data_IF_027712312381
#
_entry.id   IF_027712312381
#
_cell.length_a   1.000
_cell.length_b   1.000
_cell.length_c   1.000
_cell.angle_alpha   90.00
_cell.angle_beta   90.00
_cell.angle_gamma   90.00
#
_symmetry.space_group_name_H-M   'P 1'
#
loop_
_entity.id
_entity.type
_entity.pdbx_description
1 polymer ?
#
# COMPACT_ATOMS: atom_id res chain seq x y z
N UNK A 1 -20.32 -8.94 -3.93
CA UNK A 1 -19.18 -8.50 -3.28
C UNK A 1 -17.94 -8.95 -2.61
N UNK A 2 -17.71 -10.27 -2.31
CA UNK A 2 -16.93 -11.19 -1.84
C UNK A 2 -15.15 -10.56 -2.27
N UNK A 3 -15.59 -10.41 -3.76
CA UNK A 3 -14.20 -10.26 -4.44
C UNK A 3 -13.79 -8.84 -4.88
N UNK A 4 -14.46 -7.68 -4.54
CA UNK A 4 -14.60 -6.43 -4.19
C UNK A 4 -13.70 -6.37 -3.11
N UNK A 5 -14.56 -7.22 -1.95
CA UNK A 5 -13.95 -7.60 -0.13
C UNK A 5 -12.55 -7.38 -0.31
N UNK A 6 -11.92 -8.28 -0.97
CA UNK A 6 -10.72 -9.02 -1.61
C UNK A 6 -10.01 -8.22 -1.95
N UNK A 7 -10.48 -7.26 -2.95
CA UNK A 7 -9.34 -6.23 -3.82
C UNK A 7 -9.37 -4.90 -2.92
N UNK A 8 -10.03 -4.37 -2.29
CA UNK A 8 -9.28 -3.56 -0.98
C UNK A 8 -8.59 -3.93 -0.17
N UNK A 9 -9.23 -5.13 0.30
CA UNK A 9 -8.19 -5.35 1.65
C UNK A 9 -6.28 -5.88 0.76
N UNK A 10 -6.60 -5.95 -0.36
CA UNK A 10 -5.60 -5.95 -1.25
C UNK A 10 -4.65 -4.93 -1.38
N UNK A 11 -5.90 -3.67 -1.29
CA UNK A 11 -4.88 -2.20 -1.40
C UNK A 11 -4.66 -1.48 0.14
N UNK A 12 -5.30 -1.82 1.14
CA UNK A 12 -4.96 -1.49 2.61
C UNK A 12 -3.89 -2.16 3.08
N UNK A 13 -3.76 -1.28 4.23
CA UNK A 13 -2.72 -2.19 5.45
C UNK A 13 -4.09 -2.78 6.28
N UNK A 14 -3.46 -3.92 6.28
CA UNK A 14 -4.57 -4.66 7.54
C UNK A 14 -3.97 -4.55 8.81
N UNK A 15 -3.32 -4.09 9.36
CA UNK A 15 -3.09 -3.30 10.85
C UNK A 15 -3.13 -1.76 10.80
N UNK A 16 -2.59 -0.95 9.65
CA UNK A 16 -3.31 0.30 10.34
C UNK A 16 -4.38 1.01 9.68
N UNK A 17 -5.41 0.28 8.34
CA UNK A 17 -6.04 0.51 7.71
C UNK A 17 -5.65 1.65 6.13
N UNK A 18 -4.45 2.50 6.54
CA UNK A 18 -4.19 2.90 5.08
C UNK A 18 -4.04 2.50 4.18
N UNK A 19 -4.71 2.81 2.90
CA UNK A 19 -3.73 2.55 1.65
C UNK A 19 -2.51 2.32 1.35
N UNK A 20 -1.86 1.28 0.78
CA UNK A 20 -0.33 1.13 0.93
C UNK A 20 0.54 2.09 -0.13
N UNK A 21 -0.61 3.02 -0.67
CA UNK A 21 0.45 3.98 -1.86
C UNK A 21 -0.81 5.56 -1.84
N UNK A 22 -0.25 5.93 -2.37
CA UNK A 22 -1.22 7.48 -2.29
C UNK A 22 0.01 7.78 -3.42
N UNK A 23 -0.83 9.08 -3.62
CA UNK A 23 -0.19 10.67 -4.50
C UNK A 23 1.95 10.98 -4.22
N UNK A 24 2.28 10.67 -2.89
CA UNK A 24 3.55 11.15 -2.62
C UNK A 24 4.51 10.20 -3.44
N UNK A 25 3.74 8.71 -4.03
CA UNK A 25 4.26 7.60 -5.06
C UNK A 25 4.11 8.48 -6.76
N UNK A 26 5.36 9.25 -7.46
CA UNK A 26 5.07 9.27 -8.58
C UNK A 26 4.71 8.51 -9.38
N UNK A 27 4.82 7.21 -9.75
CA UNK A 27 4.21 6.00 -10.08
C UNK A 27 2.99 5.78 -10.11
N UNK A 28 2.64 5.68 -8.52
CA UNK A 28 1.02 5.82 -8.49
C UNK A 28 -0.10 6.61 -8.77
N UNK A 29 1.04 8.24 -8.39
CA UNK A 29 0.22 9.51 -9.03
C UNK A 29 -0.32 9.00 -10.51
N UNK A 30 1.01 9.19 -11.56
CA UNK A 30 0.63 8.74 -12.94
C UNK A 30 0.08 7.79 -13.14
N UNK A 31 -0.30 6.78 -12.73
CA UNK A 31 -1.36 5.57 -13.20
C UNK A 31 -2.42 6.20 -12.89
N UNK A 32 -2.98 6.72 -12.15
CA UNK A 32 -4.65 7.11 -11.87
C UNK A 32 -4.99 8.58 -11.87
N UNK A 33 -4.21 9.35 -11.82
CA UNK A 33 -4.07 10.71 -12.45
C UNK A 33 -5.31 11.11 -13.50
N UNK A 34 -5.20 10.23 -14.80
CA UNK A 34 -6.21 10.20 -15.30
C UNK A 34 -7.01 9.20 -15.58
N UNK A 35 -7.11 8.71 -15.20
CA UNK A 35 -8.75 7.53 -14.70
C UNK A 35 -9.83 8.43 -13.94
N UNK A 36 -10.67 8.72 -14.98
CA UNK A 36 -11.96 9.09 -14.40
C UNK A 36 -12.61 8.18 -14.14
N UNK A 37 -13.11 6.94 -14.58
CA UNK A 37 -14.07 6.12 -14.64
C UNK A 37 -13.65 5.42 -12.97
N UNK A 38 -14.56 5.44 -12.02
CA UNK A 38 -14.53 4.97 -10.78
C UNK A 38 -14.41 3.42 -10.93
N UNK A 39 -14.67 2.39 -12.00
CA UNK A 39 -14.04 1.16 -11.69
C UNK A 39 -13.00 0.76 -12.62
N UNK A 40 -12.54 1.43 -13.93
CA UNK A 40 -11.17 1.67 -14.40
C UNK A 40 -10.61 2.13 -12.97
N UNK A 41 -10.39 3.08 -12.17
CA UNK A 41 -9.34 3.47 -11.30
C UNK A 41 -9.52 2.70 -10.14
N UNK A 42 -10.31 1.71 -9.42
CA UNK A 42 -10.30 1.07 -8.61
C UNK A 42 -9.31 -0.34 -9.14
N UNK A 43 -9.63 -0.48 -10.62
CA UNK A 43 -8.31 -1.40 -10.84
C UNK A 43 -7.10 -1.44 -10.90
N UNK A 44 -6.98 -0.07 -11.39
CA UNK A 44 -5.42 0.70 -11.44
C UNK A 44 -4.81 1.09 -10.05
N UNK A 45 -5.53 0.91 -8.99
CA UNK A 45 -5.05 1.45 -7.79
C UNK A 45 -4.89 -0.59 -7.23
N UNK A 46 -5.90 -1.33 -7.20
CA UNK A 46 -5.68 -2.44 -7.09
C UNK A 46 -4.59 -3.22 -7.45
N UNK A 47 -4.26 -3.39 -8.87
CA UNK A 47 -2.95 -3.55 -9.50
C UNK A 47 -1.77 -2.86 -9.01
N UNK A 48 -1.98 -1.73 -8.73
CA UNK A 48 -0.53 -1.47 -7.70
C UNK A 48 -0.54 -2.10 -6.49
N UNK A 49 -1.39 -1.67 -5.87
CA UNK A 49 -1.12 -1.99 -4.41
C UNK A 49 -0.92 -3.55 -3.90
N UNK A 50 -1.80 -4.28 -4.82
CA UNK A 50 -1.50 -5.56 -4.59
C UNK A 50 -0.15 -6.45 -4.68
N UNK A 51 0.84 -5.45 -5.32
CA UNK A 51 1.95 -6.05 -4.86
C UNK A 51 3.05 -5.62 -4.20
N UNK A 52 2.69 -4.78 -2.78
CA UNK A 52 2.87 -4.10 -1.83
C UNK A 52 3.07 -5.12 -1.01
N UNK A 53 3.74 -5.39 -0.53
CA UNK A 53 4.15 -6.49 0.80
C UNK A 53 4.34 -6.00 2.09
N UNK A 54 4.80 -4.60 2.10
CA UNK A 54 5.01 -3.57 3.60
C UNK A 54 4.16 -2.88 3.66
N UNK A 55 3.61 -1.90 4.74
CA UNK A 55 2.82 -0.32 4.51
C UNK A 55 4.20 0.29 4.89
N UNK A 56 4.72 0.79 3.90
CA UNK A 56 6.18 2.12 3.82
C UNK A 56 5.79 3.02 4.73
N UNK A 57 6.38 3.05 6.04
CA UNK A 57 6.64 3.79 6.41
C UNK A 57 7.17 5.34 5.95
N UNK A 58 7.05 6.80 6.54
CA UNK A 58 7.67 8.04 6.08
C UNK A 58 9.36 7.66 6.61
N UNK A 59 9.93 8.31 5.81
CA UNK A 59 11.48 8.34 5.75
C UNK A 59 11.74 9.69 6.87
N UNK A 60 12.67 8.93 7.96
CA UNK A 60 12.82 9.85 8.70
C UNK A 60 13.33 11.20 8.20
N UNK A 61 12.87 12.61 8.93
CA UNK A 61 13.16 13.57 8.19
C UNK A 61 15.09 14.01 8.48
N UNK A 62 16.10 14.32 7.83
CA UNK A 62 17.15 14.08 8.11
C UNK A 62 17.40 15.34 8.71
N UNK A 63 17.75 15.76 10.32
CA UNK A 63 17.48 16.89 11.07
C UNK A 63 18.77 17.79 10.58
N UNK A 64 20.04 17.37 9.29
CA UNK A 64 21.35 18.16 9.02
C UNK A 64 21.36 18.90 7.73
N UNK A 65 20.09 18.95 7.02
CA UNK A 65 19.73 19.60 5.74
C UNK A 65 18.94 20.94 6.12
N UNK A 66 19.65 22.05 6.00
CA UNK A 66 19.53 23.49 6.48
C UNK A 66 18.05 24.46 5.82
N UNK A 67 17.96 24.88 6.95
CA UNK A 67 16.91 25.45 6.58
C UNK A 67 16.15 26.80 5.82
N UNK A 68 16.12 26.15 4.46
CA UNK A 68 16.13 26.66 3.61
C UNK A 68 15.40 25.81 2.06
N UNK A 69 14.59 24.41 2.39
CA UNK A 69 14.05 24.02 1.69
C UNK A 69 12.47 23.58 1.64
N UNK A 70 11.80 24.46 1.17
CA UNK A 70 10.32 24.24 1.06
C UNK A 70 9.90 22.62 1.26
N UNK A 71 9.03 22.74 2.14
CA UNK A 71 7.79 21.59 2.12
C UNK A 71 8.75 20.27 2.25
N UNK A 72 10.07 19.76 3.14
CA UNK A 72 10.00 18.62 2.78
C UNK A 72 8.53 17.54 2.90
N UNK A 73 8.44 16.62 1.78
CA UNK A 73 7.65 16.01 1.02
C UNK A 73 7.01 15.01 2.24
N UNK A 74 5.74 15.06 2.24
CA UNK A 74 5.53 14.28 3.59
C UNK A 74 4.92 13.03 2.79
N UNK A 75 5.53 11.94 3.15
CA UNK A 75 5.83 10.70 2.84
C UNK A 75 3.97 9.82 3.16
N UNK A 76 3.91 8.79 2.84
CA UNK A 76 3.17 7.97 2.85
C UNK A 76 1.74 7.65 4.40
N UNK A 77 2.86 7.82 5.09
CA UNK A 77 2.41 7.74 6.90
C UNK A 77 2.07 6.08 6.83
N UNK A 78 3.09 5.30 6.59
CA UNK A 78 2.56 4.17 6.88
C UNK A 78 3.16 3.56 8.18
N UNK A 79 2.94 1.85 8.31
CA UNK A 79 2.90 1.68 9.48
C UNK A 79 4.15 0.64 9.93
N UNK A 80 4.93 0.39 8.94
CA UNK A 80 6.29 -0.53 8.37
C UNK A 80 5.57 -1.94 8.81
N UNK A 81 3.90 -2.40 9.23
CA UNK A 81 3.39 -3.58 9.14
C UNK A 81 3.72 -4.72 7.82
N UNK A 82 4.39 -5.74 7.78
CA UNK A 82 4.25 -6.76 7.02
C UNK A 82 2.53 -7.08 6.04
N UNK A 83 2.52 -7.13 4.89
CA UNK A 83 1.17 -7.44 4.70
C UNK A 83 0.92 -8.69 3.78
N UNK A 84 -0.11 -9.07 4.36
CA UNK A 84 -0.74 -10.58 3.80
C UNK A 84 -1.11 -11.03 2.52
N UNK A 85 -0.76 -11.60 1.74
CA UNK A 85 -1.51 -12.32 0.44
C UNK A 85 -2.84 -12.74 0.98
N UNK A 86 -3.95 -12.16 0.26
CA UNK A 86 -5.45 -12.45 0.39
C UNK A 86 -5.73 -13.39 -0.26
N UNK A 87 -6.30 -14.65 0.10
CA UNK A 87 -6.58 -16.03 -0.84
C UNK A 87 -8.52 -15.96 -0.47
N UNK A 88 -8.77 -16.33 -1.36
CA UNK A 88 -10.48 -16.81 -1.59
C UNK A 88 -10.51 -18.16 -1.86
N UNK A 89 -11.45 -19.11 -0.99
CA UNK A 89 -11.79 -20.30 -1.17
C UNK A 89 -13.18 -20.27 -0.43
N UNK A 90 -14.25 -20.67 -1.57
CA UNK A 90 -15.56 -20.25 -1.38
C UNK A 90 -15.93 -19.32 -1.03
N UNK A 91 -16.70 -18.80 0.54
CA UNK A 91 -16.61 -17.73 1.06
C UNK A 91 -15.95 -16.86 2.03
N UNK A 92 -15.25 -18.04 2.56
CA UNK A 92 -14.15 -17.40 3.51
C UNK A 92 -12.52 -16.56 2.51
N UNK A 93 -12.34 -15.97 3.29
CA UNK A 93 -10.90 -15.10 2.71
C UNK A 93 -9.79 -15.54 4.09
N UNK A 94 -8.73 -15.74 3.35
CA UNK A 94 -7.36 -16.17 4.57
C UNK A 94 -6.16 -15.06 4.44
N UNK A 95 -5.66 -14.66 5.02
CA UNK A 95 -4.83 -13.73 5.46
C UNK A 95 -3.16 -14.96 5.54
N UNK A 96 -2.46 -15.27 4.28
CA UNK A 96 -1.24 -15.27 4.35
C UNK A 96 0.34 -14.75 4.11
N UNK A 97 0.87 -14.45 5.31
CA UNK A 97 2.02 -13.66 5.56
C UNK A 97 3.22 -15.14 4.69
N UNK A 98 4.01 -14.05 4.01
CA UNK A 98 5.75 -14.83 3.40
C UNK A 98 6.45 -15.22 4.86
N UNK A 99 6.45 -16.47 5.06
CA UNK A 99 7.83 -16.45 6.12
C UNK A 99 8.57 -16.06 5.72
N UNK A 100 9.51 -14.93 6.24
CA UNK A 100 11.25 -14.89 6.29
C UNK A 100 11.84 -15.85 6.28
N UNK A 101 12.84 -15.87 4.96
CA UNK A 101 13.67 -17.25 5.05
C UNK A 101 14.64 -17.27 6.75
N UNK A 102 14.61 -16.47 7.43
CA UNK A 102 15.45 -16.17 8.97
C UNK A 102 14.75 -16.56 10.25
N UNK A 103 13.64 -16.68 9.67
CA UNK A 103 12.50 -17.65 10.92
C UNK A 103 12.79 -18.88 11.29
N UNK A 104 13.09 -19.46 10.47
CA UNK A 104 13.78 -21.02 10.30
C UNK A 104 14.85 -21.41 10.84
N UNK A 105 15.71 -20.35 11.54
CA UNK A 105 16.83 -20.93 11.83
C UNK A 105 16.58 -20.25 13.86
#
# INVERSE_FOLDING_TARGET
FIVKVKKILECICVNCGRLKADSSDPTFADRIRHVRDPKARMQAVWNYCKSKTTCEPDEPKDENEGADQEESKKGHGGCGAPQPVIRKEGLKLFVQYKRSKDEDE
#
